data_IF_201112157235
#
_entry.id   IF_201112157235
#
_cell.length_a   1.000
_cell.length_b   1.000
_cell.length_c   1.000
_cell.angle_alpha   90.00
_cell.angle_beta   90.00
_cell.angle_gamma   90.00
#
_symmetry.space_group_name_H-M   'P 1'
#
loop_
_entity.id
_entity.type
_entity.pdbx_description
1 polymer ?
#
# COMPACT_ATOMS: atom_id res chain seq x y z
N UNK A 1 -4.89 12.98 -21.76
CA UNK A 1 -4.59 12.08 -20.86
C UNK A 1 -4.32 10.98 -21.46
N UNK A 2 -4.07 10.34 -21.34
CA UNK A 2 -4.65 8.69 -21.40
C UNK A 2 -3.94 8.20 -19.91
N UNK A 3 -4.65 8.37 -18.98
CA UNK A 3 -4.38 7.56 -17.20
C UNK A 3 -3.96 6.14 -17.88
N UNK A 4 -2.68 5.95 -18.07
CA UNK A 4 -2.40 4.35 -17.98
C UNK A 4 -2.56 3.77 -16.39
N UNK A 5 -3.88 3.64 -16.75
CA UNK A 5 -4.63 2.55 -15.46
C UNK A 5 -3.79 1.21 -15.31
N UNK A 6 -2.80 1.07 -15.68
CA UNK A 6 -2.01 -0.51 -15.93
C UNK A 6 -1.51 -0.74 -14.39
N UNK A 7 -1.68 -1.05 -13.15
CA UNK A 7 -1.33 -1.16 -12.13
C UNK A 7 -0.53 -2.46 -12.38
N UNK A 8 0.60 -2.10 -12.67
CA UNK A 8 1.91 -3.04 -12.86
C UNK A 8 2.01 -4.14 -11.98
N UNK A 9 2.49 -5.76 -12.14
CA UNK A 9 2.81 -6.40 -11.38
C UNK A 9 3.85 -5.71 -9.89
N UNK A 10 4.75 -4.91 -10.36
CA UNK A 10 5.69 -4.26 -9.12
C UNK A 10 4.91 -3.45 -8.38
N UNK A 11 3.38 -2.85 -9.08
CA UNK A 11 2.61 -1.94 -7.77
C UNK A 11 1.68 -3.02 -7.33
N UNK A 12 1.26 -4.29 -7.85
CA UNK A 12 0.86 -5.49 -7.06
C UNK A 12 1.71 -5.60 -5.90
N UNK A 13 2.85 -5.67 -5.96
CA UNK A 13 4.41 -6.74 -5.04
C UNK A 13 4.29 -5.15 -3.98
N UNK A 14 4.38 -3.76 -4.57
CA UNK A 14 4.46 -2.83 -3.20
C UNK A 14 3.06 -2.43 -2.60
N UNK A 15 2.34 -2.87 -3.12
CA UNK A 15 0.72 -2.98 -2.48
C UNK A 15 1.03 -3.82 -1.51
N UNK A 16 1.03 -5.29 -1.83
CA UNK A 16 1.15 -6.00 -0.67
C UNK A 16 2.15 -5.82 0.41
N UNK A 17 3.36 -5.30 -0.33
CA UNK A 17 4.34 -4.99 1.16
C UNK A 17 4.29 -3.37 1.53
N UNK A 18 3.58 -2.81 1.09
CA UNK A 18 2.71 -1.69 1.76
C UNK A 18 1.53 -2.33 3.09
N UNK A 19 1.06 -3.01 2.68
CA UNK A 19 -0.37 -4.03 3.68
C UNK A 19 0.52 -4.82 4.94
N UNK A 20 1.16 -5.24 4.21
CA UNK A 20 2.72 -6.38 5.57
C UNK A 20 3.17 -5.32 6.53
N UNK A 21 3.91 -4.34 6.04
CA UNK A 21 4.24 -3.39 6.56
C UNK A 21 3.48 -2.61 7.86
N UNK A 22 2.58 -2.38 7.00
CA UNK A 22 1.28 -2.32 8.40
C UNK A 22 0.92 -2.87 9.02
N UNK A 23 0.35 -4.10 8.91
CA UNK A 23 0.08 -5.29 9.96
C UNK A 23 1.80 -5.52 10.90
N UNK A 24 2.47 -5.52 10.39
CA UNK A 24 4.09 -5.60 11.24
C UNK A 24 4.48 -4.31 11.98
N UNK A 25 4.23 -3.38 11.41
CA UNK A 25 4.47 -2.01 12.38
C UNK A 25 3.83 -0.68 12.49
N UNK A 26 2.17 -0.84 12.02
CA UNK A 26 1.42 -0.03 12.13
C UNK A 26 1.42 1.02 10.95
N UNK A 27 0.67 2.28 10.90
CA UNK A 27 0.95 3.09 9.83
C UNK A 27 2.22 4.06 9.47
N UNK A 28 1.96 3.84 8.54
CA UNK A 28 4.35 4.03 8.03
C UNK A 28 4.04 5.79 7.60
N UNK A 29 5.17 6.63 7.35
CA UNK A 29 5.43 7.80 6.42
C UNK A 29 5.54 7.26 4.98
N UNK A 30 5.55 7.86 3.70
CA UNK A 30 6.25 8.02 2.73
C UNK A 30 7.72 7.68 2.99
N UNK A 31 8.41 8.45 3.93
CA UNK A 31 9.84 8.14 4.10
C UNK A 31 10.49 6.60 4.11
N UNK A 32 9.82 6.37 5.26
CA UNK A 32 9.90 4.75 6.05
C UNK A 32 9.21 3.87 4.64
N UNK A 33 8.43 4.47 3.90
CA UNK A 33 7.75 2.82 2.72
C UNK A 33 8.83 3.20 2.08
N UNK A 34 9.27 4.71 1.17
CA UNK A 34 10.60 4.72 0.46
C UNK A 34 11.79 3.95 1.19
N UNK A 35 12.14 3.71 2.08
CA UNK A 35 13.06 3.00 2.80
C UNK A 35 13.12 1.68 2.91
N UNK A 36 11.55 1.21 2.79
CA UNK A 36 11.36 -0.16 2.65
C UNK A 36 11.36 -0.41 0.94
N UNK A 37 11.72 0.50 0.16
CA UNK A 37 12.27 0.33 -1.30
C UNK A 37 10.88 0.37 -1.93
N UNK A 38 9.77 0.97 -1.75
CA UNK A 38 8.45 1.23 -2.27
C UNK A 38 8.84 3.03 -2.75
N UNK A 39 8.36 3.44 -3.66
CA UNK A 39 8.62 4.49 -4.85
C UNK A 39 7.29 5.20 -4.19
N UNK A 40 7.72 6.54 -4.43
CA UNK A 40 6.85 7.59 -4.14
C UNK A 40 5.24 7.58 -5.16
N UNK A 41 5.70 7.16 -6.25
CA UNK A 41 4.91 6.51 -7.41
C UNK A 41 3.63 5.45 -7.46
N UNK A 42 4.61 4.57 -6.71
CA UNK A 42 4.06 3.22 -6.38
C UNK A 42 3.17 3.46 -5.38
N UNK A 43 3.55 4.30 -4.00
CA UNK A 43 2.60 4.50 -3.19
C UNK A 43 1.16 5.76 -3.53
N UNK A 44 1.16 6.74 -4.22
CA UNK A 44 0.42 7.33 -5.00
C UNK A 44 -0.72 6.08 -5.36
N UNK A 45 -0.21 5.44 -6.14
CA UNK A 45 -1.28 4.55 -7.20
C UNK A 45 -1.70 3.59 -6.85
N UNK A 46 -1.01 3.65 -4.75
CA UNK A 46 -1.58 1.90 -4.03
C UNK A 46 -2.30 2.40 -3.19
N UNK A 47 -2.11 3.60 -2.65
CA UNK A 47 -2.61 4.04 -1.60
C UNK A 47 -4.03 4.14 -1.18
N UNK A 48 -4.72 4.03 -2.34
CA UNK A 48 -6.45 4.02 -2.05
C UNK A 48 -6.52 2.57 -1.82
N UNK A 49 -6.03 1.64 -2.09
CA UNK A 49 -6.05 -0.26 -2.29
C UNK A 49 -5.86 -0.37 -1.04
N UNK A 50 -4.61 0.05 -0.41
CA UNK A 50 -4.21 -0.32 0.90
C UNK A 50 -5.14 0.05 2.18
N UNK A 51 -5.45 1.57 2.03
CA UNK A 51 -6.63 1.98 2.91
C UNK A 51 -7.48 1.21 2.60
N UNK A 52 -8.45 1.07 2.16
CA UNK A 52 -9.40 -0.36 1.99
C UNK A 52 -8.64 -1.79 2.77
N UNK A 53 -7.87 -2.38 2.23
CA UNK A 53 -7.25 -3.69 2.63
C UNK A 53 -7.05 -3.46 4.59
N UNK A 54 -6.48 -2.43 5.10
CA UNK A 54 -6.38 -2.07 6.39
C UNK A 54 -7.70 -1.94 7.00
N UNK A 55 -8.64 -0.87 6.64
CA UNK A 55 -9.80 -0.92 7.16
C UNK A 55 -11.07 -2.06 7.19
N UNK A 56 -10.34 -3.30 5.93
CA UNK A 56 -10.79 -4.59 6.31
C UNK A 56 -10.36 -5.52 6.96
N UNK A 57 -9.09 -5.27 7.72
CA UNK A 57 -8.53 -6.45 8.29
C UNK A 57 -8.81 -5.55 9.74
N UNK A 58 -8.82 -3.99 10.01
CA UNK A 58 -9.30 -3.49 11.26
C UNK A 58 -10.39 -4.26 11.94
N UNK A 59 -11.44 -4.07 10.48
CA UNK A 59 -12.76 -4.97 11.01
C UNK A 59 -13.31 -6.50 11.21
N UNK A 60 -11.75 -7.46 10.67
CA UNK A 60 -11.95 -8.18 10.89
C UNK A 60 -11.10 -8.56 11.92
N UNK A 61 -10.61 -7.90 12.73
CA UNK A 61 -9.55 -7.92 14.05
C UNK A 61 -10.76 -7.38 15.23
N UNK A 62 -12.03 -6.18 14.78
CA UNK A 62 -12.77 -6.09 15.77
C UNK A 62 -13.76 -6.91 16.18
N UNK A 63 -14.65 -8.03 15.29
CA UNK A 63 -15.34 -8.83 15.15
C UNK A 63 -15.07 -10.27 15.99
#
# INVERSE_FOLDING_TARGET
MNTNDNVTDADREDRDTMFRLYQERGAMTDKELVAAGISVESQGRNAAAVAEMIRLHEMAEAA
#
